data_IF_643270149569
#
_entry.id   IF_643270149569
#
_cell.length_a   1.000
_cell.length_b   1.000
_cell.length_c   1.000
_cell.angle_alpha   90.00
_cell.angle_beta   90.00
_cell.angle_gamma   90.00
#
_symmetry.space_group_name_H-M   'P 1'
#
loop_
_entity.id
_entity.type
_entity.pdbx_description
1 polymer ?
#
# COMPACT_ATOMS: atom_id res chain seq x y z
N UNK A 1 19.52 18.35 0.22
CA UNK A 1 18.61 17.37 0.73
C UNK A 1 19.05 16.45 1.15
N UNK A 2 18.73 16.16 2.24
CA UNK A 2 18.77 14.65 2.59
C UNK A 2 19.11 13.22 1.77
N UNK A 3 20.40 12.70 2.03
CA UNK A 3 20.38 11.95 0.68
C UNK A 3 19.89 10.31 1.58
N UNK A 4 18.69 9.91 1.31
CA UNK A 4 18.51 8.20 1.45
C UNK A 4 19.36 7.46 0.87
N UNK A 5 19.62 6.64 2.29
CA UNK A 5 20.62 5.59 1.50
C UNK A 5 19.85 4.14 1.03
N UNK A 6 18.57 4.32 1.61
CA UNK A 6 17.18 3.50 1.18
C UNK A 6 15.72 3.73 0.93
N UNK A 7 15.06 3.20 0.57
CA UNK A 7 13.80 3.62 -0.22
C UNK A 7 12.58 3.48 1.46
N UNK A 8 13.34 3.24 1.72
CA UNK A 8 12.46 2.70 3.50
C UNK A 8 12.64 3.75 4.26
N UNK A 9 13.98 4.56 4.38
CA UNK A 9 13.71 5.77 5.17
C UNK A 9 12.97 6.79 4.64
N UNK A 10 12.40 6.71 3.97
CA UNK A 10 11.24 7.97 2.96
C UNK A 10 10.18 7.51 3.97
N UNK A 11 9.70 8.72 5.32
CA UNK A 11 8.66 9.17 5.33
C UNK A 11 7.21 8.62 4.79
N UNK A 12 7.13 9.21 3.46
CA UNK A 12 6.38 9.12 2.63
C UNK A 12 6.00 7.52 2.23
N UNK A 13 7.04 6.65 1.93
CA UNK A 13 6.91 5.70 1.37
C UNK A 13 6.28 4.80 2.50
N UNK A 14 6.97 4.68 3.76
CA UNK A 14 6.53 4.13 5.23
C UNK A 14 5.14 4.21 5.78
N UNK A 15 4.57 6.03 5.65
CA UNK A 15 2.98 5.86 5.51
C UNK A 15 1.94 5.09 4.25
N UNK A 16 2.94 5.34 3.68
CA UNK A 16 2.05 4.32 2.45
C UNK A 16 2.06 2.56 2.43
N UNK A 17 3.24 1.94 2.89
CA UNK A 17 3.03 0.97 3.24
C UNK A 17 1.92 0.67 4.52
N UNK A 18 2.32 1.19 5.77
CA UNK A 18 1.27 1.69 6.44
C UNK A 18 -0.27 1.44 6.20
N UNK A 19 -0.65 2.38 5.04
CA UNK A 19 -2.02 2.65 4.72
C UNK A 19 -2.38 1.16 3.81
N UNK A 20 -1.29 0.50 2.75
CA UNK A 20 -1.35 -0.61 2.48
C UNK A 20 -2.25 -1.93 3.38
N UNK A 21 -1.18 -1.98 4.04
CA UNK A 21 -1.29 -2.96 5.34
C UNK A 21 -2.58 -3.43 5.77
N UNK A 22 -3.51 -1.84 6.03
CA UNK A 22 -4.25 -1.90 6.60
C UNK A 22 -5.14 -2.24 5.57
N UNK A 23 -5.16 -1.63 4.59
CA UNK A 23 -6.53 -1.54 3.29
C UNK A 23 -6.47 -3.98 3.24
N UNK A 24 -4.76 -4.41 2.95
CA UNK A 24 -4.97 -5.28 2.78
C UNK A 24 -6.08 -6.37 4.36
N UNK A 25 -5.87 -5.86 5.38
CA UNK A 25 -6.58 -6.19 6.24
C UNK A 25 -8.05 -5.52 6.57
N UNK A 26 -8.30 -4.78 6.14
CA UNK A 26 -9.83 -4.37 5.91
C UNK A 26 -10.24 -5.53 4.68
N UNK A 27 -10.00 -5.44 3.66
CA UNK A 27 -10.15 -6.09 2.38
C UNK A 27 -10.32 -7.48 2.62
N UNK A 28 -9.61 -8.29 3.82
CA UNK A 28 -9.25 -9.64 3.65
C UNK A 28 -10.19 -10.98 4.47
N UNK A 29 -11.56 -9.77 4.90
CA UNK A 29 -12.41 -10.98 5.51
C UNK A 29 -14.16 -10.01 5.47
N UNK A 30 -14.87 -11.15 5.52
CA UNK A 30 -16.50 -10.54 5.15
C UNK A 30 -17.00 -10.75 3.66
N UNK A 31 -17.78 -9.60 3.87
CA UNK A 31 -18.10 -9.64 2.21
C UNK A 31 -16.85 -9.11 1.03
N UNK A 32 -15.93 -7.94 2.19
CA UNK A 32 -15.21 -7.35 0.86
C UNK A 32 -14.42 -8.07 0.14
N UNK A 33 -14.21 -9.44 1.40
CA UNK A 33 -13.03 -10.59 1.00
C UNK A 33 -13.92 -10.71 -0.59
N UNK A 34 -15.11 -11.25 -0.76
CA UNK A 34 -15.50 -11.95 -1.58
C UNK A 34 -16.19 -11.23 -2.79
N UNK A 35 -15.35 -9.78 -2.76
CA UNK A 35 -15.96 -9.04 -3.69
C UNK A 35 -14.31 -8.80 -4.28
N UNK A 36 -14.01 -9.60 -5.52
CA UNK A 36 -12.90 -10.02 -5.91
C UNK A 36 -12.69 -8.84 -6.53
N UNK A 37 -13.53 -7.83 -7.61
CA UNK A 37 -13.23 -6.33 -8.17
C UNK A 37 -12.75 -5.79 -7.39
N UNK A 38 -13.56 -4.76 -6.30
CA UNK A 38 -13.38 -3.88 -5.25
C UNK A 38 -12.20 -4.41 -4.91
N UNK A 39 -12.26 -5.28 -4.20
CA UNK A 39 -10.95 -5.92 -3.62
C UNK A 39 -9.50 -5.77 -4.02
N UNK A 40 -9.11 -5.83 -5.39
CA UNK A 40 -7.98 -6.14 -6.09
C UNK A 40 -7.96 -4.80 -6.34
N UNK A 41 -8.52 -4.02 -6.48
CA UNK A 41 -8.90 -2.83 -7.81
C UNK A 41 -8.19 -1.65 -6.09
N UNK A 42 -8.82 -1.65 -4.72
CA UNK A 42 -8.33 -1.04 -3.56
C UNK A 42 -6.88 -1.59 -3.21
N UNK A 43 -6.70 -2.81 -3.66
CA UNK A 43 -5.35 -3.54 -3.02
C UNK A 43 -4.44 -2.65 -4.11
N UNK A 44 -4.24 -2.79 -5.52
CA UNK A 44 -3.44 -2.54 -6.68
C UNK A 44 -3.16 -0.91 -5.94
N UNK A 45 -4.29 -0.19 -6.35
CA UNK A 45 -4.58 1.21 -5.70
C UNK A 45 -3.15 1.34 -4.79
N UNK A 46 -3.24 1.01 -3.73
CA UNK A 46 -2.90 1.03 -2.67
C UNK A 46 -1.42 0.47 -2.83
N UNK A 47 -0.92 -0.38 -3.50
CA UNK A 47 0.38 -0.66 -3.65
C UNK A 47 0.94 0.00 -4.78
N UNK A 48 0.68 0.64 -6.02
CA UNK A 48 0.87 2.16 -6.86
C UNK A 48 1.34 2.82 -5.97
N UNK A 49 0.88 3.27 -4.76
CA UNK A 49 1.62 4.59 -3.91
C UNK A 49 3.03 4.23 -3.17
N UNK A 50 2.91 3.03 -2.70
CA UNK A 50 4.02 2.58 -2.29
C UNK A 50 5.13 1.97 -2.93
N UNK A 51 4.94 1.79 -4.66
CA UNK A 51 5.93 1.62 -5.20
C UNK A 51 6.55 2.33 -6.05
N UNK A 52 5.94 3.72 -5.59
CA UNK A 52 7.05 4.79 -6.53
C UNK A 52 8.06 5.09 -6.15
N UNK A 53 8.65 4.91 -5.02
CA UNK A 53 10.14 4.91 -4.74
C UNK A 53 11.39 3.95 -4.92
N UNK A 54 10.63 2.58 -5.49
CA UNK A 54 10.97 1.82 -5.53
C UNK A 54 11.69 2.11 -6.93
N UNK A 55 11.11 2.88 -7.77
CA UNK A 55 11.93 2.74 -9.01
C UNK A 55 12.73 4.53 -8.73
#
# INVERSE_FOLDING_TARGET
>A
MAKFSKFEEIQAWQKAHDVTLRIYRMTAAGNFSRDFGLRDQIRRSSVSIMAWAKD
#
